data_IF_997164171134
#
_entry.id   IF_997164171134
#
_cell.length_a   1.000
_cell.length_b   1.000
_cell.length_c   1.000
_cell.angle_alpha   90.00
_cell.angle_beta   90.00
_cell.angle_gamma   90.00
#
_symmetry.space_group_name_H-M   'P 1'
#
loop_
_entity.id
_entity.type
_entity.pdbx_description
1 polymer ?
#
# COMPACT_ATOMS: atom_id res chain seq x y z
N UNK A 1 2.43 12.06 -3.41
CA UNK A 1 3.00 12.45 -2.47
C UNK A 1 3.25 10.52 -1.84
N UNK A 2 4.48 10.08 -2.04
CA UNK A 2 4.76 8.90 -1.34
C UNK A 2 5.76 8.56 -0.06
N UNK A 3 5.42 7.55 0.67
CA UNK A 3 5.90 7.26 2.02
C UNK A 3 7.29 6.40 1.52
N UNK A 4 8.35 6.32 2.12
CA UNK A 4 9.64 4.96 2.05
C UNK A 4 8.98 4.09 1.49
N UNK A 5 9.69 2.75 0.55
CA UNK A 5 9.21 1.66 0.43
C UNK A 5 9.92 0.60 1.25
N UNK A 6 8.75 0.04 1.93
CA UNK A 6 8.46 -1.82 3.05
C UNK A 6 9.37 -2.73 1.70
N UNK A 7 10.07 -3.06 2.20
CA UNK A 7 10.68 -4.52 1.45
C UNK A 7 10.39 -5.82 2.01
N UNK A 8 9.70 -6.80 2.23
CA UNK A 8 9.95 -7.82 2.39
C UNK A 8 9.71 -9.49 2.19
N UNK A 9 10.07 -10.62 2.38
CA UNK A 9 9.49 -11.76 1.63
C UNK A 9 8.61 -12.33 2.61
N UNK A 10 7.75 -12.82 1.30
CA UNK A 10 6.86 -13.87 2.18
C UNK A 10 6.22 -14.84 0.99
N UNK A 11 5.86 -16.06 1.57
CA UNK A 11 5.76 -17.00 0.80
C UNK A 11 3.95 -17.29 0.86
N UNK A 12 2.89 -16.47 1.37
CA UNK A 12 1.95 -16.20 2.17
C UNK A 12 1.46 -15.65 0.94
N UNK A 13 1.45 -15.24 -0.75
CA UNK A 13 0.88 -14.06 -1.03
C UNK A 13 1.04 -14.95 -2.85
N UNK A 14 0.11 -15.77 -2.85
CA UNK A 14 0.28 -16.53 -3.84
C UNK A 14 -0.04 -15.24 -5.44
N UNK A 15 0.58 -15.32 -6.24
CA UNK A 15 0.57 -14.99 -8.07
C UNK A 15 -1.02 -15.05 -8.24
N UNK A 16 -1.92 -14.22 -8.70
CA UNK A 16 -3.20 -14.82 -9.39
C UNK A 16 -2.87 -14.70 -10.69
N UNK A 17 -3.09 -16.16 -11.76
CA UNK A 17 -3.12 -15.74 -12.97
C UNK A 17 -3.43 -14.86 -13.81
N UNK A 18 -2.85 -14.52 -14.52
CA UNK A 18 -3.27 -13.24 -15.56
C UNK A 18 -3.32 -11.98 -14.86
N UNK A 19 -3.15 -11.74 -13.42
CA UNK A 19 -3.34 -10.79 -12.74
C UNK A 19 -2.57 -9.30 -13.17
N UNK A 20 -1.57 -9.87 -14.02
CA UNK A 20 -0.68 -8.48 -14.33
C UNK A 20 -1.32 -8.08 -15.79
N UNK A 21 -2.56 -8.64 -16.34
CA UNK A 21 -3.16 -8.27 -17.61
C UNK A 21 -3.69 -7.09 -17.41
N UNK A 22 -3.89 -6.65 -15.56
CA UNK A 22 -4.89 -5.26 -15.16
C UNK A 22 -4.18 -4.34 -14.71
N UNK A 23 -2.96 -4.59 -14.68
CA UNK A 23 -1.62 -3.72 -14.35
C UNK A 23 -0.79 -3.61 -14.95
N UNK A 24 0.20 -3.81 -15.42
CA UNK A 24 1.62 -4.58 -16.51
C UNK A 24 2.25 -5.47 -16.29
N UNK A 25 2.66 -6.11 -17.30
CA UNK A 25 3.33 -7.22 -17.22
C UNK A 25 4.49 -7.50 -16.16
N UNK A 26 4.49 -8.57 -15.28
CA UNK A 26 5.83 -8.54 -14.48
C UNK A 26 5.20 -8.00 -12.84
N UNK A 27 4.18 -7.03 -12.97
CA UNK A 27 3.45 -6.17 -11.60
C UNK A 27 2.61 -6.64 -10.94
N UNK A 28 2.88 -8.08 -10.23
CA UNK A 28 2.14 -8.68 -9.50
C UNK A 28 2.04 -8.13 -7.67
N UNK A 29 0.50 -8.65 -7.22
CA UNK A 29 0.29 -8.02 -5.64
C UNK A 29 -1.10 -8.05 -5.71
N UNK A 30 -1.79 -8.65 -6.01
CA UNK A 30 -3.47 -8.94 -6.04
C UNK A 30 -3.22 -8.97 -4.59
N UNK A 31 -3.04 -10.54 -3.94
CA UNK A 31 -3.51 -10.88 -2.76
C UNK A 31 -2.87 -10.42 -1.91
N UNK A 32 -1.58 -9.55 -1.96
CA UNK A 32 -1.08 -9.07 -0.69
C UNK A 32 -1.78 -7.30 -0.74
N UNK A 33 -2.82 -7.51 -1.60
CA UNK A 33 -3.24 -6.19 -1.41
C UNK A 33 -4.93 -5.80 -0.58
N UNK A 34 -5.35 -7.17 -1.35
CA UNK A 34 -6.47 -7.97 -0.55
C UNK A 34 -6.45 -7.90 0.98
N UNK A 35 -5.10 -9.24 1.39
CA UNK A 35 -4.45 -9.33 2.75
C UNK A 35 -4.50 -8.20 3.21
N UNK A 36 -3.70 -7.11 3.00
CA UNK A 36 -3.79 -5.72 3.70
C UNK A 36 -4.81 -4.86 3.51
N UNK A 37 -5.86 -4.93 2.69
CA UNK A 37 -7.10 -4.54 2.92
C UNK A 37 -8.18 -5.14 4.46
N UNK A 38 -7.85 -6.05 4.57
CA UNK A 38 -8.43 -6.37 5.70
C UNK A 38 -7.36 -6.87 6.71
N UNK A 39 -6.01 -6.29 6.77
CA UNK A 39 -5.76 -5.91 8.16
C UNK A 39 -5.78 -4.33 8.42
N UNK A 40 -6.06 -3.48 7.89
CA UNK A 40 -6.21 -2.14 8.33
C UNK A 40 -6.97 -1.73 9.54
N UNK A 41 -7.81 -2.27 9.13
CA UNK A 41 -9.22 -2.59 10.73
C UNK A 41 -8.21 -2.42 11.99
N UNK A 42 -7.48 -3.25 11.60
CA UNK A 42 -6.99 -3.47 13.23
C UNK A 42 -5.96 -2.48 13.87
N UNK A 43 -5.56 -1.57 12.38
CA UNK A 43 -4.77 -0.20 12.95
C UNK A 43 -5.69 1.25 12.96
N UNK A 44 -7.04 0.83 12.94
CA UNK A 44 -8.09 2.14 13.18
C UNK A 44 -8.12 2.51 11.56
N UNK A 45 -7.83 2.25 10.41
CA UNK A 45 -7.76 2.10 9.25
C UNK A 45 -9.14 1.74 8.42
N UNK A 46 -9.81 2.23 7.33
CA UNK A 46 -10.88 1.27 6.85
C UNK A 46 -10.36 1.81 5.28
N UNK A 47 -10.34 -0.15 4.40
CA UNK A 47 -10.26 0.09 2.90
C UNK A 47 -11.19 0.45 2.83
N UNK A 48 -11.33 1.24 1.01
CA UNK A 48 -12.46 1.99 0.32
C UNK A 48 -12.93 0.79 -0.95
N UNK A 49 -13.71 -0.35 -0.47
CA UNK A 49 -14.19 -0.61 -1.42
C UNK A 49 -13.33 -2.14 -1.83
N UNK A 50 -13.19 -2.60 -3.22
CA UNK A 50 -11.95 -3.50 -3.85
C UNK A 50 -10.56 -2.67 -4.31
N UNK A 51 -9.82 -4.05 -4.24
CA UNK A 51 -8.51 -3.87 -4.49
C UNK A 51 -8.18 -2.72 -6.14
N UNK A 52 -7.68 -1.73 -6.48
CA UNK A 52 -7.34 -1.48 -7.66
C UNK A 52 -6.47 -1.68 -8.70
N UNK A 53 -6.26 -2.35 -9.66
CA UNK A 53 -5.22 -2.56 -10.43
C UNK A 53 -4.71 -0.72 -10.57
N UNK A 54 -3.20 -1.04 -10.61
CA UNK A 54 -2.35 0.41 -11.28
C UNK A 54 -1.66 -0.41 -12.01
N UNK A 55 -1.32 0.61 -13.20
CA UNK A 55 -0.20 0.17 -13.78
C UNK A 55 1.39 -0.41 -13.23
N UNK A 56 1.64 0.43 -11.73
CA UNK A 56 2.46 0.06 -11.31
C UNK A 56 2.10 -0.98 -9.48
N UNK A 57 1.27 -1.52 -9.27
CA UNK A 57 0.87 -2.04 -8.20
C UNK A 57 -0.50 -2.76 -7.74
N UNK A 58 -0.68 -3.67 -6.65
CA UNK A 58 -2.12 -3.43 -6.55
C UNK A 58 -2.46 -2.64 -5.77
N UNK A 59 -3.27 -1.68 -5.75
CA UNK A 59 -3.80 -0.39 -4.73
C UNK A 59 -4.88 -0.64 -3.82
N UNK A 60 -4.48 -0.67 -2.50
CA UNK A 60 -5.94 -0.43 -1.25
C UNK A 60 -6.12 1.09 -1.28
N UNK A 61 -7.38 1.24 -1.72
CA UNK A 61 -8.19 2.37 -1.52
C UNK A 61 -8.26 2.50 0.06
N UNK A 62 -7.60 3.85 0.67
CA UNK A 62 -8.09 4.50 2.31
C UNK A 62 -8.64 5.56 2.94
N UNK A 63 -9.75 5.08 3.58
CA UNK A 63 -10.72 6.27 4.07
C UNK A 63 -9.80 7.44 4.51
N UNK A 64 -9.81 8.84 3.89
CA UNK A 64 -9.25 9.79 4.44
C UNK A 64 -10.41 10.85 3.90
N UNK A 65 -10.06 11.89 4.95
CA UNK A 65 -10.86 13.29 5.05
C UNK A 65 -10.51 14.09 3.96
N UNK A 66 -9.28 14.57 3.22
CA UNK A 66 -9.29 15.56 2.65
C UNK A 66 -7.86 15.07 1.50
N UNK A 67 -7.90 13.93 1.03
CA UNK A 67 -7.03 13.02 -0.30
C UNK A 67 -7.50 11.66 -0.39
N UNK A 68 -7.21 11.54 -1.52
CA UNK A 68 -7.36 9.65 -1.73
C UNK A 68 -6.07 9.01 -1.26
N UNK A 69 -6.03 8.36 -0.45
CA UNK A 69 -4.84 7.92 -0.04
C UNK A 69 -5.33 6.42 -0.29
N UNK A 70 -3.99 5.69 -0.41
CA UNK A 70 -3.78 4.69 -1.14
C UNK A 70 -2.47 3.77 -0.36
N UNK A 71 -2.67 2.08 -0.15
CA UNK A 71 -1.55 1.48 0.17
C UNK A 71 -1.32 0.32 -1.70
N UNK A 72 0.13 0.97 -1.74
CA UNK A 72 0.17 0.01 -2.96
C UNK A 72 1.12 -0.87 -2.64
N UNK A 73 0.83 -2.33 -3.36
CA UNK A 73 1.29 -3.47 -2.92
C UNK A 73 1.66 -3.78 -4.75
N UNK A 74 3.30 -4.66 -4.48
CA UNK A 74 3.30 -5.06 -5.68
C UNK A 74 4.94 -6.17 -5.00
N UNK A 75 4.88 -6.99 -6.61
CA UNK A 75 6.19 -7.73 -6.18
C UNK A 75 7.61 -6.92 -6.49
N UNK A 76 8.84 -7.57 -5.89
CA UNK A 76 9.91 -7.17 -6.28
C UNK A 76 10.29 -8.74 -6.62
N UNK A 77 12.29 -8.12 -7.78
CA UNK A 77 12.80 -9.58 -7.97
C UNK A 77 12.79 -9.81 -6.73
N UNK A 78 13.16 -9.90 -5.85
CA UNK A 78 13.27 -10.39 -4.69
C UNK A 78 12.23 -9.81 -3.50
N UNK A 79 10.69 -10.69 -3.39
CA UNK A 79 9.70 -10.65 -2.23
C UNK A 79 8.48 -9.98 -2.77
N UNK A 80 8.26 -8.75 -1.98
CA UNK A 80 6.78 -7.85 -1.84
C UNK A 80 7.39 -6.30 -1.46
N UNK A 81 6.85 -5.42 -2.33
CA UNK A 81 7.13 -4.41 -1.65
C UNK A 81 5.33 -3.64 -1.58
N UNK A 82 4.99 -2.49 -0.34
CA UNK A 82 4.50 -1.60 0.38
C UNK A 82 4.84 -0.59 0.47
N UNK A 83 3.91 0.37 0.20
CA UNK A 83 4.46 1.95 0.30
C UNK A 83 3.31 2.72 0.14
N UNK A 84 2.69 3.72 0.86
CA UNK A 84 1.56 4.34 0.99
C UNK A 84 1.74 5.51 0.08
N UNK A 85 0.83 6.08 -0.22
CA UNK A 85 0.69 7.12 -1.07
C UNK A 85 -0.77 8.26 -1.37
N UNK A 86 -0.57 9.30 -1.55
CA UNK A 86 -1.59 10.09 -1.07
C UNK A 86 -1.95 10.93 -2.66
N UNK A 87 -2.90 10.57 -3.50
CA UNK A 87 -3.38 11.60 -4.64
C UNK A 87 -4.30 12.05 -4.14
N UNK A 88 -4.18 13.44 -4.73
CA UNK A 88 -5.00 14.90 -4.37
C UNK A 88 -4.79 15.74 -5.54
N UNK A 89 -5.90 15.83 -6.24
CA UNK A 89 -5.99 16.84 -7.41
C UNK A 89 -5.58 18.32 -6.79
N UNK A 90 -5.38 19.10 -7.61
CA UNK A 90 -5.08 20.28 -7.15
C UNK A 90 -5.46 21.35 -5.97
N UNK A 91 -6.24 21.09 -5.28
CA UNK A 91 -6.93 21.60 -4.50
C UNK A 91 -5.75 21.92 -2.81
N UNK A 92 -5.40 23.08 -2.81
CA UNK A 92 -5.10 24.15 -2.02
C UNK A 92 -3.66 23.95 -0.97
N UNK A 93 -2.54 24.20 -1.38
CA UNK A 93 -1.36 24.45 -0.82
C UNK A 93 -1.76 25.92 -0.45
N UNK A 94 -2.89 25.75 1.11
CA UNK A 94 -2.95 27.04 1.75
C UNK A 94 -2.21 26.94 2.29
N UNK A 95 -1.15 27.41 3.54
CA UNK A 95 -0.43 27.29 4.91
C UNK A 95 0.98 26.89 5.14
N UNK A 96 1.31 26.22 3.69
CA UNK A 96 2.63 25.68 4.08
C UNK A 96 3.01 24.40 4.88
N UNK A 97 2.37 23.94 5.49
CA UNK A 97 2.15 22.79 6.01
C UNK A 97 1.34 21.76 5.14
N UNK A 98 1.83 20.85 4.75
CA UNK A 98 1.05 19.86 3.86
C UNK A 98 0.37 18.35 4.53
N UNK A 99 -0.81 18.48 4.99
CA UNK A 99 -1.26 17.95 5.48
C UNK A 99 -0.99 16.24 5.24
N UNK A 100 -0.96 16.03 3.43
CA UNK A 100 -0.70 15.03 3.30
C UNK A 100 0.70 14.07 3.44
N UNK A 101 1.23 14.33 3.98
CA UNK A 101 3.15 14.38 4.59
C UNK A 101 2.41 13.54 5.71
N UNK A 102 1.77 14.10 6.91
CA UNK A 102 1.31 13.46 7.89
C UNK A 102 0.84 12.05 7.92
N UNK A 103 -0.89 12.20 7.02
CA UNK A 103 -1.55 11.37 7.08
C UNK A 103 -1.10 10.13 6.37
N UNK A 104 0.05 10.31 5.12
CA UNK A 104 1.06 9.01 4.67
C UNK A 104 1.90 8.59 5.46
N UNK A 105 2.72 9.46 6.46
CA UNK A 105 3.51 8.77 7.66
C UNK A 105 3.03 8.09 8.56
N UNK A 106 1.36 8.39 9.12
CA UNK A 106 0.56 7.74 10.06
C UNK A 106 0.13 6.67 9.30
N UNK A 107 -0.42 6.18 8.20
CA UNK A 107 -0.59 5.07 7.67
C UNK A 107 0.62 4.10 7.54
N UNK A 108 1.51 5.02 6.99
CA UNK A 108 3.21 3.94 6.74
C UNK A 108 3.52 3.30 7.79
N UNK A 109 3.38 4.34 9.25
CA UNK A 109 3.37 3.72 10.05
C UNK A 109 2.83 2.12 10.59
N UNK A 110 1.20 2.49 10.27
CA UNK A 110 0.34 1.37 10.44
C UNK A 110 0.79 0.35 9.26
N UNK A 111 0.86 0.37 8.51
CA UNK A 111 1.23 -0.10 7.22
C UNK A 111 2.97 -1.46 7.87
N UNK A 112 3.53 -0.67 8.10
CA UNK A 112 4.70 -1.07 9.02
C UNK A 112 4.80 -1.98 10.06
N UNK A 113 3.84 -1.67 10.78
CA UNK A 113 3.33 -2.61 12.15
C UNK A 113 2.81 -3.87 11.46
N UNK A 114 1.60 -4.06 10.69
CA UNK A 114 0.92 -4.78 10.20
C UNK A 114 2.05 -6.24 9.81
N UNK A 115 2.68 -5.19 9.15
CA UNK A 115 4.09 -6.38 8.50
C UNK A 115 4.83 -7.01 9.35
N UNK A 116 5.18 -6.11 10.37
CA UNK A 116 6.20 -6.79 11.29
C UNK A 116 5.48 -7.51 12.42
N UNK A 117 4.36 -7.22 12.32
CA UNK A 117 3.53 -8.47 13.23
C UNK A 117 2.76 -9.57 12.51
N UNK A 118 2.70 -9.52 11.37
CA UNK A 118 2.58 -10.90 10.17
C UNK A 118 2.98 -11.91 10.74
N UNK A 119 2.47 -13.35 10.93
CA UNK A 119 3.50 -14.28 10.63
C UNK A 119 3.41 -15.09 9.34
N UNK A 120 4.91 -14.58 8.95
CA UNK A 120 5.24 -15.34 7.76
C UNK A 120 6.42 -13.81 6.97
N UNK A 121 5.35 -13.09 7.40
CA UNK A 121 6.39 -12.12 6.94
C UNK A 121 8.05 -12.00 7.33
N UNK A 122 9.27 -12.07 6.01
CA UNK A 122 10.87 -12.41 6.92
C UNK A 122 11.35 -10.65 6.19
N UNK A 123 12.32 -10.36 6.34
CA UNK A 123 13.60 -9.56 5.75
C UNK A 123 13.06 -8.04 6.22
N UNK A 124 12.00 -8.10 6.55
CA UNK A 124 11.54 -6.68 6.41
C UNK A 124 12.76 -5.56 7.01
N UNK A 125 11.91 -4.15 5.85
CA UNK A 125 13.30 -3.12 5.74
C UNK A 125 12.28 -2.22 5.07
N UNK A 126 13.18 -0.72 5.07
CA UNK A 126 13.20 0.01 3.93
C UNK A 126 13.71 0.43 2.82
N UNK A 127 13.74 0.41 1.98
CA UNK A 127 14.47 0.44 0.87
C UNK A 127 15.38 2.41 0.62
#
# INVERSE_FOLDING_TARGET
MHSPVLMFQSSRFEIVADEDKLTNPGIYGMRLAEWMANELPTHGYHALGEVIPEDFAWCVPVAADDCELYVACTSAEEGWQAYVFADCGLMERLAGRDPRATVVAELYTAVRSILEDAPGISYLHTQ
#
